data_IF_739413646064
#
_entry.id   IF_739413646064
#
_cell.length_a   1.000
_cell.length_b   1.000
_cell.length_c   1.000
_cell.angle_alpha   90.00
_cell.angle_beta   90.00
_cell.angle_gamma   90.00
#
_symmetry.space_group_name_H-M   'P 1'
#
loop_
_entity.id
_entity.type
_entity.pdbx_description
1 polymer ?
#
# COMPACT_ATOMS: atom_id res chain seq x y z
N UNK A 1 -4.92 61.19 -16.97
CA UNK A 1 -6.56 60.06 -17.03
C UNK A 1 -5.86 59.00 -17.72
N UNK A 2 -5.10 57.97 -17.77
CA UNK A 2 -4.45 56.68 -18.49
C UNK A 2 -4.45 56.16 -17.24
N UNK A 3 -4.57 54.90 -17.38
CA UNK A 3 -4.79 53.95 -16.44
C UNK A 3 -3.95 52.95 -17.58
N UNK A 4 -2.87 52.47 -17.66
CA UNK A 4 -1.70 51.20 -17.83
C UNK A 4 -2.87 50.33 -17.42
N UNK A 5 -3.76 49.63 -18.41
CA UNK A 5 -4.49 48.65 -18.17
C UNK A 5 -3.18 47.69 -19.43
N UNK A 6 -2.30 47.39 -18.60
CA UNK A 6 -1.18 46.42 -19.59
C UNK A 6 -2.10 45.04 -18.92
N UNK A 7 -2.18 43.76 -19.55
CA UNK A 7 -2.41 42.87 -19.24
C UNK A 7 -1.06 42.10 -18.41
N UNK A 8 -1.18 41.52 -17.24
CA UNK A 8 -0.51 40.77 -16.83
C UNK A 8 0.00 39.49 -17.55
N UNK A 9 0.72 39.38 -18.22
CA UNK A 9 1.16 37.84 -18.79
C UNK A 9 0.90 37.30 -17.96
N UNK A 10 -0.29 36.03 -18.21
CA UNK A 10 -0.60 34.64 -17.50
C UNK A 10 0.35 34.08 -17.13
N UNK A 11 0.28 33.26 -16.44
CA UNK A 11 1.55 31.98 -15.74
C UNK A 11 2.18 31.08 -17.09
N UNK A 12 3.11 30.92 -17.04
CA UNK A 12 3.74 29.85 -18.25
C UNK A 12 3.36 28.74 -17.96
N UNK A 13 3.76 27.43 -18.38
CA UNK A 13 3.42 26.42 -19.04
C UNK A 13 4.13 25.53 -17.53
N UNK A 14 5.40 25.97 -18.02
CA UNK A 14 6.22 25.50 -16.54
C UNK A 14 6.39 26.22 -15.30
N UNK A 15 5.60 27.28 -14.87
CA UNK A 15 4.92 27.61 -13.65
C UNK A 15 4.08 27.04 -12.99
N UNK A 16 2.87 26.44 -14.04
CA UNK A 16 1.40 25.43 -13.65
C UNK A 16 1.84 23.88 -13.77
N UNK A 17 3.27 23.70 -14.50
CA UNK A 17 3.83 21.91 -13.77
C UNK A 17 3.84 22.18 -12.50
N UNK A 18 5.46 23.08 -12.16
CA UNK A 18 5.71 23.39 -10.92
C UNK A 18 4.29 23.30 -9.77
N UNK A 19 3.75 24.07 -9.95
CA UNK A 19 2.26 24.15 -9.36
C UNK A 19 1.49 22.91 -8.86
N UNK A 20 1.27 22.21 -9.67
CA UNK A 20 0.39 20.78 -10.08
C UNK A 20 1.30 19.79 -9.32
N UNK A 21 2.93 20.05 -9.64
CA UNK A 21 3.71 18.67 -8.83
C UNK A 21 3.25 19.28 -7.57
N UNK A 22 3.55 20.44 -7.04
CA UNK A 22 3.05 20.94 -5.19
C UNK A 22 2.27 20.48 -4.85
N UNK A 23 0.93 20.65 -5.55
CA UNK A 23 -0.44 20.92 -5.43
C UNK A 23 -0.46 18.95 -5.01
N UNK A 24 0.28 18.01 -6.14
CA UNK A 24 0.22 16.27 -6.10
C UNK A 24 1.12 16.13 -4.62
N UNK A 25 1.94 16.44 -4.20
CA UNK A 25 2.50 16.44 -3.13
C UNK A 25 1.77 16.81 -2.10
N UNK A 26 1.31 17.75 -2.10
CA UNK A 26 0.62 18.25 -0.44
C UNK A 26 -0.53 16.95 -0.49
N UNK A 27 -1.23 17.02 -1.88
CA UNK A 27 -2.37 15.79 -1.86
C UNK A 27 -1.72 14.50 -1.00
N UNK A 28 -0.56 14.23 -1.66
CA UNK A 28 -0.14 12.47 -0.94
C UNK A 28 0.34 12.36 0.28
N UNK A 29 0.71 13.74 0.84
CA UNK A 29 1.00 13.70 2.37
C UNK A 29 0.00 14.51 2.99
N UNK A 30 -0.97 14.90 2.65
CA UNK A 30 -2.69 14.80 3.31
C UNK A 30 -3.61 14.03 3.76
N UNK A 31 -3.28 13.36 1.94
CA UNK A 31 -4.11 12.09 2.27
C UNK A 31 -3.92 10.62 3.09
N UNK A 32 -2.60 10.78 3.67
CA UNK A 32 -1.39 9.86 3.99
C UNK A 32 -1.67 10.02 5.41
N UNK A 33 -1.92 11.23 5.77
CA UNK A 33 -1.91 12.03 7.51
C UNK A 33 -3.38 11.68 7.74
N UNK A 34 -4.37 11.99 7.09
CA UNK A 34 -6.05 11.49 7.10
C UNK A 34 -6.09 10.36 7.03
N UNK A 35 -5.20 9.17 6.38
CA UNK A 35 -5.55 8.21 6.67
C UNK A 35 -5.23 7.38 7.76
N UNK A 36 -3.57 7.85 8.12
CA UNK A 36 -3.18 7.06 9.33
C UNK A 36 -4.32 7.58 10.77
N UNK A 37 -4.41 8.95 10.48
CA UNK A 37 -5.42 9.41 11.51
C UNK A 37 -6.58 8.31 12.08
N UNK A 38 -7.33 8.08 10.83
CA UNK A 38 -8.49 7.54 10.41
C UNK A 38 -8.53 5.62 11.26
N UNK A 39 -7.15 5.46 10.92
CA UNK A 39 -6.65 4.13 11.48
C UNK A 39 -5.70 4.08 12.98
N UNK A 40 -5.42 4.27 13.17
CA UNK A 40 -5.36 5.12 14.34
C UNK A 40 -3.96 4.56 14.32
N UNK A 41 -3.13 4.92 13.35
CA UNK A 41 -1.74 4.40 13.14
C UNK A 41 -0.94 5.19 14.36
N UNK A 42 0.21 4.21 14.85
CA UNK A 42 0.92 4.79 15.81
C UNK A 42 1.76 6.05 15.32
N UNK A 43 2.28 6.97 16.27
CA UNK A 43 2.98 8.32 15.94
C UNK A 43 4.32 8.11 15.40
N UNK A 44 4.81 8.82 14.03
CA UNK A 44 5.96 8.17 13.83
C UNK A 44 7.10 8.36 14.88
N UNK A 45 8.28 7.41 15.11
CA UNK A 45 9.52 7.32 15.53
C UNK A 45 8.60 7.00 17.36
N UNK A 46 7.60 6.12 17.61
CA UNK A 46 7.39 5.69 18.79
C UNK A 46 7.74 4.34 18.59
N UNK A 47 7.70 3.49 19.76
CA UNK A 47 8.51 2.35 20.05
C UNK A 47 7.30 1.08 18.94
N UNK A 48 6.14 1.79 19.15
CA UNK A 48 5.10 0.80 18.47
C UNK A 48 5.02 0.94 16.91
N UNK A 49 5.43 2.44 16.32
CA UNK A 49 6.14 2.74 15.31
C UNK A 49 7.37 1.84 14.75
N UNK A 50 8.43 1.76 15.15
CA UNK A 50 9.16 1.10 15.28
C UNK A 50 8.83 -0.68 14.78
N UNK A 51 8.36 -0.95 16.08
CA UNK A 51 7.76 -2.67 16.21
C UNK A 51 7.38 -3.01 14.72
N UNK A 52 6.23 -2.11 14.45
CA UNK A 52 4.92 -1.76 12.67
C UNK A 52 5.97 -1.88 11.73
N UNK A 53 6.93 -1.16 11.72
CA UNK A 53 7.89 -0.84 10.44
C UNK A 53 8.79 -1.84 10.39
N UNK A 54 9.16 -2.32 11.62
CA UNK A 54 10.33 -3.74 11.48
C UNK A 54 9.38 -5.05 10.96
N UNK A 55 8.24 -5.20 11.39
CA UNK A 55 6.95 -5.72 10.94
C UNK A 55 6.68 -5.99 9.26
N UNK A 56 6.98 -4.52 8.47
CA UNK A 56 6.58 -4.40 7.26
C UNK A 56 6.17 -5.37 6.27
N UNK A 57 7.48 -5.77 5.99
CA UNK A 57 7.77 -7.42 5.52
C UNK A 57 6.77 -8.62 5.50
N UNK A 58 6.12 -8.60 6.66
CA UNK A 58 5.25 -9.48 7.05
C UNK A 58 4.18 -9.79 6.49
N UNK A 59 2.83 -10.90 6.31
CA UNK A 59 1.71 -10.57 6.20
C UNK A 59 0.43 -9.58 6.91
N UNK A 60 0.79 -9.58 7.74
CA UNK A 60 0.47 -8.69 8.61
C UNK A 60 0.81 -7.22 8.62
N UNK A 61 1.69 -6.90 8.35
CA UNK A 61 2.48 -5.65 8.01
C UNK A 61 2.00 -5.50 6.08
N UNK A 62 2.36 -6.19 5.25
CA UNK A 62 1.49 -5.83 4.24
C UNK A 62 -0.06 -5.28 3.89
N UNK A 63 -0.91 -5.95 4.69
CA UNK A 63 -2.05 -6.23 5.15
C UNK A 63 -2.83 -4.81 5.51
N UNK A 64 -1.55 -4.46 6.51
CA UNK A 64 -2.04 -3.18 6.93
C UNK A 64 -1.88 -1.92 5.87
N UNK A 65 -0.31 -2.15 5.02
CA UNK A 65 -0.29 -1.44 4.08
C UNK A 65 -0.96 -1.32 3.00
N UNK A 66 -1.97 -2.47 2.32
CA UNK A 66 -3.05 -2.33 2.21
C UNK A 66 -4.37 -1.91 2.35
N UNK A 67 -4.77 -2.08 3.65
CA UNK A 67 -5.42 -1.11 4.80
C UNK A 67 -5.80 0.77 4.39
N UNK A 68 -4.62 0.52 5.04
CA UNK A 68 -3.82 2.00 4.33
C UNK A 68 -3.81 3.11 2.93
N UNK A 69 -3.81 2.20 2.27
CA UNK A 69 -4.11 2.68 0.80
C UNK A 69 -5.63 2.28 0.24
N UNK A 70 -6.24 1.63 0.40
CA UNK A 70 -7.81 1.26 0.39
C UNK A 70 -8.63 3.00 1.08
N UNK A 71 -8.09 2.74 2.37
CA UNK A 71 -8.67 4.24 2.83
C UNK A 71 -7.95 5.39 2.14
N UNK A 72 -6.80 5.34 1.49
CA UNK A 72 -6.75 6.80 1.05
C UNK A 72 -7.63 6.86 -0.43
N UNK A 73 -7.53 5.55 -0.93
CA UNK A 73 -8.66 5.60 -2.07
C UNK A 73 -9.79 6.14 -1.86
N UNK A 74 -10.59 6.01 -0.48
CA UNK A 74 -12.16 6.30 -0.10
C UNK A 74 -11.98 7.90 0.18
N UNK A 75 -11.14 8.13 0.66
CA UNK A 75 -10.49 9.68 0.68
C UNK A 75 -10.70 10.59 -0.29
N UNK A 76 -9.48 10.17 -1.32
CA UNK A 76 -9.62 10.54 -3.26
C UNK A 76 -11.10 10.68 -3.38
N UNK A 77 -11.81 9.48 -3.30
CA UNK A 77 -13.18 9.57 -4.18
C UNK A 77 -14.11 10.13 -3.41
N UNK A 78 -13.58 10.37 -2.12
CA UNK A 78 -14.90 11.36 -1.36
C UNK A 78 -14.80 12.76 -1.66
N UNK A 79 -13.06 13.24 -2.04
CA UNK A 79 -13.30 14.23 -1.81
C UNK A 79 -12.87 14.63 -3.79
N UNK A 80 -13.75 14.03 -4.74
CA UNK A 80 -13.58 13.95 -6.37
C UNK A 80 -12.68 13.75 -7.39
N UNK A 81 -11.31 13.43 -6.15
CA UNK A 81 -9.77 13.47 -6.88
C UNK A 81 -9.77 11.70 -7.76
N UNK A 82 -8.97 11.78 -8.42
CA UNK A 82 -8.75 10.70 -9.27
C UNK A 82 -7.43 9.77 -8.30
N UNK A 83 -7.88 8.93 -7.79
CA UNK A 83 -7.16 8.11 -6.09
C UNK A 83 -6.00 6.97 -7.87
N UNK A 84 -6.15 7.19 -8.59
CA UNK A 84 -5.14 6.39 -10.14
C UNK A 84 -3.86 5.65 -8.77
N UNK A 85 -2.65 6.69 -8.45
CA UNK A 85 -1.70 6.34 -7.43
C UNK A 85 -1.74 5.33 -6.80
N UNK A 86 -2.84 5.63 -5.92
CA UNK A 86 -3.37 4.94 -4.53
C UNK A 86 -3.82 3.53 -4.58
N UNK A 87 -4.40 3.67 -6.31
CA UNK A 87 -5.15 1.61 -6.70
C UNK A 87 -3.81 1.20 -6.73
N UNK A 88 -3.12 1.94 -8.17
CA UNK A 88 -1.54 1.16 -8.25
C UNK A 88 -1.35 0.55 -6.79
N UNK A 89 -0.79 1.56 -6.09
CA UNK A 89 0.08 1.01 -4.62
C UNK A 89 -0.55 -0.38 -3.80
N UNK A 90 -2.25 -0.24 -3.91
CA UNK A 90 -2.87 -1.06 -3.21
C UNK A 90 -3.18 -2.39 -3.91
N UNK A 91 -2.63 -2.40 -5.25
CA UNK A 91 -3.08 -3.54 -6.40
C UNK A 91 -1.33 -4.18 -5.85
N UNK A 92 0.25 -3.10 -5.43
CA UNK A 92 1.00 -3.60 -5.80
C UNK A 92 1.43 -4.41 -4.47
N UNK A 93 0.62 -3.78 -2.96
CA UNK A 93 0.92 -4.17 -1.49
C UNK A 93 0.07 -5.45 -1.82
N UNK A 94 -0.79 -6.11 -2.70
CA UNK A 94 -1.36 -7.40 -2.83
C UNK A 94 -3.01 -6.73 -2.80
N UNK A 95 -3.34 -6.05 -2.82
CA UNK A 95 -4.96 -5.58 -2.79
C UNK A 95 -6.02 -6.02 -4.03
N UNK A 96 -6.86 -6.96 -3.93
CA UNK A 96 -7.39 -7.65 -4.66
C UNK A 96 -8.56 -6.44 -5.54
N UNK A 97 -8.76 -6.28 -7.06
CA UNK A 97 -9.49 -5.52 -7.71
C UNK A 97 -11.18 -4.72 -6.78
N UNK A 98 -11.49 -6.18 -6.18
CA UNK A 98 -13.14 -6.39 -5.60
C UNK A 98 -12.70 -5.31 -4.28
N UNK A 99 -11.46 -5.45 -3.55
CA UNK A 99 -11.05 -4.57 -2.29
C UNK A 99 -10.80 -2.80 -2.72
N UNK A 100 -10.26 -2.80 -3.96
CA UNK A 100 -10.37 -1.43 -4.66
C UNK A 100 -11.18 -1.14 -5.13
N UNK A 101 -12.37 -1.37 -5.76
CA UNK A 101 -13.99 -1.53 -6.45
C UNK A 101 -14.87 -0.68 -5.22
N UNK A 102 -14.69 -1.48 -4.45
CA UNK A 102 -15.13 -1.26 -3.42
C UNK A 102 -15.20 -0.23 -2.00
N UNK A 103 -13.44 0.12 -2.62
CA UNK A 103 -12.89 1.32 -1.93
C UNK A 103 -13.57 3.10 -2.56
N UNK A 104 -13.62 2.46 -4.26
CA UNK A 104 -13.89 3.82 -4.71
C UNK A 104 -15.14 3.65 -5.56
N UNK A 105 -15.84 3.01 -4.80
CA UNK A 105 -17.36 2.69 -4.83
C UNK A 105 -17.72 1.98 -6.69
N UNK A 106 -16.61 1.24 -7.58
CA UNK A 106 -17.25 0.40 -8.54
C UNK A 106 -16.75 -0.44 -8.06
N UNK A 107 -17.45 -1.64 -9.85
CA UNK A 107 -17.54 -2.72 -9.74
C UNK A 107 -16.00 -3.57 -9.49
N UNK A 108 -15.47 -4.47 -9.51
CA UNK A 108 -14.10 -5.49 -9.44
C UNK A 108 -13.45 -4.98 -10.75
N UNK A 109 -14.31 -5.69 -12.03
CA UNK A 109 -14.32 -5.47 -13.38
C UNK A 109 -13.96 -3.75 -13.78
N UNK A 110 -14.23 -2.90 -13.42
CA UNK A 110 -14.25 -1.40 -13.34
C UNK A 110 -12.96 -1.03 -12.98
N UNK A 111 -12.63 -1.39 -11.70
CA UNK A 111 -11.08 -0.89 -11.62
C UNK A 111 -10.05 -1.64 -12.00
N UNK A 112 -10.33 -2.95 -12.56
CA UNK A 112 -9.18 -3.45 -13.39
C UNK A 112 -9.20 -3.15 -14.63
N UNK A 113 -10.39 -2.57 -15.17
CA UNK A 113 -10.46 -1.75 -16.34
C UNK A 113 -9.52 -0.29 -16.66
N UNK A 114 -9.57 0.03 -15.65
CA UNK A 114 -8.97 1.58 -14.86
C UNK A 114 -7.40 1.53 -15.01
N UNK A 115 -7.41 0.65 -14.15
CA UNK A 115 -5.96 0.75 -13.32
C UNK A 115 -5.08 -0.52 -13.67
N UNK A 116 -5.33 -2.09 -14.13
CA UNK A 116 -4.72 -2.96 -14.46
C UNK A 116 -3.32 -2.90 -15.21
N UNK A 117 -3.80 -2.15 -15.97
CA UNK A 117 -2.29 -1.63 -17.14
C UNK A 117 -1.11 -0.79 -16.17
N UNK A 118 -1.57 -0.30 -15.70
CA UNK A 118 -0.33 0.69 -14.53
C UNK A 118 -0.36 0.11 -13.48
N UNK A 119 -1.00 -0.91 -12.92
CA UNK A 119 -0.65 -1.43 -11.86
C UNK A 119 0.43 -2.69 -12.24
N UNK A 120 0.20 -3.71 -13.34
CA UNK A 120 1.29 -4.58 -13.61
C UNK A 120 2.97 -3.90 -14.23
N UNK A 121 2.22 -2.66 -14.92
CA UNK A 121 3.81 -2.14 -15.11
C UNK A 121 4.51 -1.33 -13.87
N UNK A 122 3.75 -0.92 -12.65
CA UNK A 122 4.54 -0.77 -11.57
C UNK A 122 4.94 -2.15 -10.78
N UNK A 123 4.49 -2.92 -10.79
CA UNK A 123 4.51 -4.23 -9.86
C UNK A 123 5.35 -4.86 -10.81
N UNK A 124 5.92 -4.66 -11.86
CA UNK A 124 7.28 -5.25 -12.78
C UNK A 124 8.24 -4.33 -12.62
N UNK A 125 8.11 -3.46 -12.53
CA UNK A 125 9.19 -2.25 -12.12
C UNK A 125 10.15 -2.46 -11.00
N UNK A 126 9.25 -2.49 -9.66
CA UNK A 126 9.08 -2.34 -8.44
C UNK A 126 9.64 -3.88 -7.66
N UNK A 127 9.21 -4.93 -8.38
CA UNK A 127 9.29 -6.12 -7.64
C UNK A 127 10.45 -6.28 -7.12
N UNK A 128 10.92 -6.46 -6.08
CA UNK A 128 12.39 -7.09 -5.15
C UNK A 128 12.97 -6.00 -4.76
N UNK A 129 12.03 -4.66 -5.00
CA UNK A 129 12.97 -3.47 -4.34
C UNK A 129 12.42 -2.81 -3.12
N UNK A 130 12.66 -2.09 -2.01
CA UNK A 130 12.22 -1.61 -0.99
C UNK A 130 10.80 -1.12 -0.87
N UNK A 131 10.60 -0.70 -2.22
CA UNK A 131 8.96 -0.45 -2.32
C UNK A 131 7.84 -1.12 -2.54
N UNK A 132 8.39 -2.71 -2.69
CA UNK A 132 7.30 -3.84 -3.07
C UNK A 132 8.73 -4.70 -2.87
N UNK A 133 8.56 -5.06 -1.73
CA UNK A 133 10.00 -6.11 -1.27
C UNK A 133 9.20 -7.97 -1.84
N UNK A 134 10.06 -8.80 -2.11
CA UNK A 134 9.28 -10.29 -2.61
C UNK A 134 9.07 -10.83 -0.91
N UNK A 135 8.23 -10.80 -1.30
CA UNK A 135 7.62 -11.92 0.25
C UNK A 135 8.76 -13.00 0.14
N UNK A 136 9.41 -12.92 1.69
CA UNK A 136 10.40 -13.72 2.03
C UNK A 136 9.05 -14.82 2.26
N UNK A 137 8.94 -16.01 1.36
CA UNK A 137 8.54 -17.37 1.64
C UNK A 137 8.69 -17.53 3.11
N UNK A 138 7.96 -18.53 3.89
CA UNK A 138 8.79 -18.79 5.12
C UNK A 138 9.11 -19.84 5.10
N UNK A 139 10.49 -19.84 5.41
CA UNK A 139 11.52 -21.47 5.39
C UNK A 139 10.38 -22.59 5.11
N UNK A 140 10.10 -22.98 4.20
CA UNK A 140 8.83 -24.70 3.74
C UNK A 140 10.10 -25.18 5.47
N UNK A 141 8.56 -25.69 5.92
CA UNK A 141 8.88 -26.37 7.32
C UNK A 141 9.50 -27.56 6.95
N UNK A 142 10.59 -27.43 7.63
CA UNK A 142 11.95 -28.78 7.40
C UNK A 142 10.88 -29.99 7.95
N UNK A 143 10.83 -30.61 7.01
CA UNK A 143 10.10 -31.93 7.07
C UNK A 143 10.89 -32.54 8.21
N UNK A 144 10.50 -32.71 8.97
CA UNK A 144 10.85 -33.35 10.43
C UNK A 144 10.72 -35.20 9.73
N UNK A 145 11.81 -35.42 9.64
CA UNK A 145 11.99 -36.74 9.02
C UNK A 145 10.96 -37.91 9.94
N UNK A 146 10.08 -38.74 10.01
CA UNK A 146 9.82 -39.32 10.79
C UNK A 146 10.75 -40.41 11.68
N UNK A 147 10.70 -39.56 12.67
CA UNK A 147 12.06 -40.48 13.85
C UNK A 147 11.96 -41.60 14.07
N UNK A 148 13.30 -42.47 13.07
CA UNK A 148 13.60 -43.62 14.13
C UNK A 148 12.68 -44.52 14.65
N UNK A 149 11.68 -45.15 14.69
CA UNK A 149 11.03 -46.21 15.73
C UNK A 149 11.63 -46.22 16.59
N UNK A 150 11.65 -45.97 18.02
CA UNK A 150 12.20 -45.91 19.34
C UNK A 150 12.07 -47.71 19.76
N UNK A 151 13.13 -48.24 20.15
CA UNK A 151 12.53 -49.36 20.35
C UNK A 151 12.10 -50.05 21.92
N UNK A 152 10.63 -50.68 21.40
CA UNK A 152 9.59 -50.84 22.17
C UNK A 152 10.46 -51.74 23.25
N UNK A 153 10.65 -50.79 24.80
CA UNK A 153 11.05 -51.35 26.24
C UNK A 153 10.05 -52.17 26.71
N UNK A 154 10.04 -53.46 26.40
CA UNK A 154 8.84 -54.53 27.12
C UNK A 154 9.05 -53.94 28.71
N UNK A 155 7.55 -53.57 29.31
CA UNK A 155 7.81 -53.67 30.93
C UNK A 155 7.19 -55.02 31.42
N UNK A 156 7.35 -55.97 31.18
CA UNK A 156 7.16 -57.01 31.96
C UNK A 156 6.75 -56.50 32.94
N UNK A 157 5.49 -56.63 34.20
CA UNK A 157 5.33 -56.98 35.51
C UNK A 157 4.87 -57.84 35.84
N UNK A 158 6.00 -59.09 36.41
CA UNK A 158 5.84 -59.74 37.06
C UNK A 158 5.32 -58.84 38.52
N UNK A 159 3.55 -59.67 38.81
CA UNK A 159 3.33 -59.89 40.21
C UNK A 159 1.89 -60.18 40.12
#
# INVERSE_FOLDING_TARGET
>A
MNRDDNPQPGPRYAEIETAARELRETIALETGRLADRLLGRPEFGSAQWQLEWDQRGTPEGRRRQVDWYLVKIRIDAAAGLDPHGNAVNARGFGASWAEIGDAYGISAEGAAERWERAATDFIERYRGTALLPECETPPTPTQVEPGKERPNIGIERSR
#
